data_IF_580458855873
#
_entry.id   IF_580458855873
#
_cell.length_a   1.000
_cell.length_b   1.000
_cell.length_c   1.000
_cell.angle_alpha   90.00
_cell.angle_beta   90.00
_cell.angle_gamma   90.00
#
_symmetry.space_group_name_H-M   'P 1'
#
loop_
_entity.id
_entity.type
_entity.pdbx_description
1 polymer ?
#
# COMPACT_ATOMS: atom_id res chain seq x y z
N UNK A 1 -37.37 30.53 -30.32
CA UNK A 1 -36.00 29.40 -29.61
C UNK A 1 -35.25 30.16 -30.20
N UNK A 2 -34.21 30.81 -29.44
CA UNK A 2 -33.00 31.19 -29.94
C UNK A 2 -31.86 29.94 -29.88
N UNK A 3 -31.60 29.87 -31.16
CA UNK A 3 -30.29 28.86 -31.58
C UNK A 3 -28.93 28.98 -31.10
N UNK A 4 -28.32 27.84 -30.55
CA UNK A 4 -26.91 27.77 -30.06
C UNK A 4 -26.26 28.83 -30.43
N UNK A 5 -24.99 29.24 -29.71
CA UNK A 5 -24.28 30.22 -29.86
C UNK A 5 -23.61 29.97 -31.24
N UNK A 6 -22.88 28.64 -31.44
CA UNK A 6 -22.00 27.99 -32.12
C UNK A 6 -22.95 28.38 -34.06
N UNK A 7 -24.02 28.74 -33.57
CA UNK A 7 -24.58 28.74 -35.15
C UNK A 7 -25.33 30.00 -35.77
N UNK A 8 -24.86 30.45 -34.75
CA UNK A 8 -24.89 32.16 -34.83
C UNK A 8 -23.51 32.59 -35.45
N UNK A 9 -22.29 31.81 -35.22
CA UNK A 9 -20.74 32.45 -35.25
C UNK A 9 -20.71 32.29 -36.85
N UNK A 10 -20.26 33.22 -37.37
CA UNK A 10 -19.10 33.21 -38.25
C UNK A 10 -17.96 32.53 -38.17
N UNK A 11 -17.50 31.54 -39.62
CA UNK A 11 -16.92 30.97 -39.82
C UNK A 11 -15.27 31.10 -39.23
N UNK A 12 -14.99 32.60 -39.66
CA UNK A 12 -14.02 32.94 -39.21
C UNK A 12 -13.58 33.22 -37.41
N UNK A 13 -14.62 33.71 -36.93
CA UNK A 13 -14.80 33.91 -35.27
C UNK A 13 -14.26 32.17 -34.92
N UNK A 14 -15.26 31.41 -35.45
CA UNK A 14 -14.79 30.09 -35.01
C UNK A 14 -13.48 29.29 -35.50
N UNK A 15 -12.91 29.55 -36.52
CA UNK A 15 -11.31 29.34 -36.34
C UNK A 15 -10.44 30.18 -35.68
N UNK A 16 -10.60 31.16 -35.20
CA UNK A 16 -9.73 31.84 -34.16
C UNK A 16 -9.81 31.03 -32.79
N UNK A 17 -10.89 31.00 -32.55
CA UNK A 17 -11.51 30.43 -31.15
C UNK A 17 -10.79 29.06 -31.43
N UNK A 18 -10.75 28.00 -32.45
CA UNK A 18 -10.23 26.52 -32.56
C UNK A 18 -8.86 26.56 -32.69
N UNK A 19 -8.16 27.90 -33.14
CA UNK A 19 -6.76 28.19 -33.13
C UNK A 19 -6.45 28.48 -31.54
N UNK A 20 -7.32 29.52 -31.27
CA UNK A 20 -6.37 29.85 -29.72
C UNK A 20 -6.42 28.57 -28.76
N UNK A 21 -7.93 27.61 -28.85
CA UNK A 21 -7.50 26.59 -27.92
C UNK A 21 -6.83 25.49 -28.29
N UNK A 22 -6.34 25.46 -29.71
CA UNK A 22 -5.44 24.66 -30.10
C UNK A 22 -3.68 25.22 -29.59
N UNK A 23 -3.50 26.47 -29.13
CA UNK A 23 -2.12 27.14 -28.67
C UNK A 23 -2.75 26.62 -27.68
N UNK A 24 -3.39 26.73 -27.01
CA UNK A 24 -3.82 26.79 -24.91
C UNK A 24 -3.80 24.91 -24.68
N UNK A 25 -4.27 24.29 -25.70
CA UNK A 25 -3.46 22.78 -25.52
C UNK A 25 -2.41 21.98 -25.71
N UNK A 26 -1.59 22.79 -26.59
CA UNK A 26 -0.15 22.63 -26.94
C UNK A 26 0.33 22.99 -25.76
N UNK A 27 0.49 24.38 -25.14
CA UNK A 27 0.84 24.92 -23.84
C UNK A 27 0.50 24.26 -22.77
N UNK A 28 -0.78 23.97 -22.65
CA UNK A 28 -0.68 22.73 -21.18
C UNK A 28 -0.35 21.60 -21.51
N UNK A 29 -0.13 20.86 -23.11
CA UNK A 29 0.85 19.92 -22.66
C UNK A 29 2.67 19.77 -22.66
N UNK A 30 3.17 20.59 -23.19
CA UNK A 30 4.07 21.14 -22.86
C UNK A 30 4.66 21.42 -21.64
N UNK A 31 3.81 22.04 -20.63
CA UNK A 31 3.98 22.39 -18.84
C UNK A 31 3.80 20.95 -18.34
N UNK A 32 2.70 19.71 -18.55
CA UNK A 32 2.84 18.70 -18.44
C UNK A 32 4.19 17.77 -17.99
N UNK A 33 4.67 17.86 -19.43
CA UNK A 33 5.93 17.37 -20.25
C UNK A 33 7.05 17.51 -18.92
N UNK A 34 7.38 18.96 -19.00
CA UNK A 34 8.54 19.67 -18.76
C UNK A 34 8.25 20.03 -17.26
N UNK A 35 7.36 20.50 -16.77
CA UNK A 35 7.24 20.81 -15.26
C UNK A 35 6.72 20.13 -14.23
N UNK A 36 5.46 19.53 -14.74
CA UNK A 36 4.91 18.16 -13.65
C UNK A 36 5.57 16.97 -13.30
N UNK A 37 6.34 16.41 -11.75
CA UNK A 37 6.19 15.44 -11.94
C UNK A 37 5.41 14.19 -12.24
N UNK A 38 6.36 13.06 -12.23
CA UNK A 38 5.15 11.64 -12.01
C UNK A 38 3.98 11.66 -11.12
N UNK A 39 3.02 11.50 -11.46
CA UNK A 39 1.43 11.43 -11.63
C UNK A 39 1.43 10.77 -9.64
N UNK A 40 2.53 9.90 -10.26
CA UNK A 40 1.87 8.83 -8.62
C UNK A 40 3.22 7.85 -8.98
N UNK A 41 3.59 7.24 -7.52
CA UNK A 41 5.06 7.21 -7.38
C UNK A 41 4.73 5.49 -6.26
N UNK A 42 5.12 4.30 -6.74
CA UNK A 42 5.06 3.30 -6.11
C UNK A 42 6.26 2.97 -5.09
N UNK A 43 6.12 1.99 -4.24
CA UNK A 43 7.10 1.59 -3.70
C UNK A 43 6.54 -0.04 -2.99
N UNK A 44 7.71 -0.98 -3.17
CA UNK A 44 7.06 -1.95 -2.65
C UNK A 44 8.00 -2.52 -1.52
N UNK A 45 7.38 -2.82 -0.16
CA UNK A 45 7.66 -3.71 1.10
C UNK A 45 7.55 -4.88 1.55
N UNK A 46 8.92 -5.44 1.71
CA UNK A 46 8.51 -6.80 2.05
C UNK A 46 8.32 -6.83 3.64
N UNK A 47 7.58 -7.16 4.28
CA UNK A 47 7.14 -6.87 5.52
C UNK A 47 8.26 -7.67 6.37
N UNK A 48 8.68 -7.48 7.79
CA UNK A 48 9.80 -8.26 8.35
C UNK A 48 8.87 -8.91 9.41
N UNK A 49 8.98 -10.12 9.65
CA UNK A 49 8.34 -11.03 10.64
C UNK A 49 9.02 -10.49 11.85
N UNK A 50 7.91 -10.28 13.07
CA UNK A 50 8.42 -10.06 14.29
C UNK A 50 7.73 -11.16 15.22
N UNK A 51 8.05 -11.09 16.32
CA UNK A 51 7.63 -12.25 17.22
C UNK A 51 7.10 -11.05 18.02
N UNK A 52 5.64 -11.79 18.91
CA UNK A 52 4.95 -10.74 19.84
C UNK A 52 4.45 -11.74 20.85
N UNK A 53 5.19 -11.75 22.04
CA UNK A 53 4.90 -12.55 23.42
C UNK A 53 3.62 -12.79 23.78
N UNK A 54 3.16 -11.53 24.04
CA UNK A 54 1.95 -11.15 24.53
C UNK A 54 0.59 -11.47 23.50
N UNK A 55 0.82 -12.11 21.98
CA UNK A 55 -0.05 -12.51 21.09
C UNK A 55 -0.88 -11.43 20.71
N UNK A 56 -0.51 -10.62 20.97
CA UNK A 56 -1.63 -9.55 20.05
C UNK A 56 -2.27 -9.18 21.36
N UNK A 57 -2.48 -9.31 22.86
CA UNK A 57 -3.06 -9.09 23.67
C UNK A 57 -2.56 -7.60 23.94
N UNK A 58 -1.93 -6.94 24.18
CA UNK A 58 -1.49 -5.66 24.27
C UNK A 58 -1.59 -4.97 22.97
N UNK A 59 -2.72 -4.06 23.48
CA UNK A 59 -2.86 -3.39 21.83
C UNK A 59 -2.09 -2.02 21.87
N UNK A 60 -1.91 -1.42 23.03
CA UNK A 60 -0.74 -0.17 23.27
C UNK A 60 0.81 -0.19 22.95
N UNK A 61 0.94 -2.14 22.20
CA UNK A 61 2.71 -2.41 21.77
C UNK A 61 2.44 -2.31 20.61
N UNK A 62 3.62 -0.50 20.26
CA UNK A 62 3.95 -1.00 18.67
C UNK A 62 4.90 -1.69 18.30
N UNK A 63 5.34 -2.45 16.95
CA UNK A 63 6.68 -2.77 16.19
C UNK A 63 6.96 -1.97 15.91
N UNK A 64 7.97 -2.01 15.14
CA UNK A 64 8.50 -1.12 14.83
C UNK A 64 10.30 -1.21 14.17
N UNK A 65 10.45 -1.05 13.16
CA UNK A 65 12.09 -1.79 12.28
C UNK A 65 13.15 -0.54 12.53
N UNK A 66 13.00 0.58 13.04
CA UNK A 66 13.61 1.72 13.19
C UNK A 66 13.43 3.04 14.36
N UNK A 67 14.45 2.90 15.34
CA UNK A 67 14.95 1.70 15.68
C UNK A 67 14.57 0.82 16.17
N UNK A 68 15.18 -0.34 16.06
CA UNK A 68 14.34 -2.00 16.49
C UNK A 68 13.62 -2.18 17.93
N UNK A 69 12.29 -1.80 17.62
CA UNK A 69 11.53 -2.62 18.81
C UNK A 69 11.09 -3.69 18.36
N UNK A 70 11.54 -4.75 17.91
CA UNK A 70 10.69 -5.80 17.40
C UNK A 70 12.07 -7.33 17.28
N UNK A 71 11.63 -8.01 17.64
CA UNK A 71 12.42 -9.62 17.66
C UNK A 71 12.21 -10.30 16.34
N UNK A 72 13.20 -10.22 15.27
CA UNK A 72 12.33 -10.61 13.99
C UNK A 72 13.39 -11.84 13.71
N UNK A 73 11.71 -12.37 12.94
CA UNK A 73 11.95 -13.92 12.72
C UNK A 73 12.19 -14.29 11.62
N UNK A 74 13.74 -14.93 11.58
CA UNK A 74 14.60 -15.12 10.00
C UNK A 74 13.60 -16.09 9.02
N UNK A 75 13.32 -17.00 9.69
CA UNK A 75 12.54 -17.94 9.15
C UNK A 75 11.49 -18.78 9.66
N UNK A 76 10.52 -18.73 9.14
CA UNK A 76 9.31 -19.32 9.97
C UNK A 76 9.14 -21.07 9.92
N UNK A 77 9.90 -21.81 9.31
CA UNK A 77 10.23 -22.91 9.16
C UNK A 77 10.53 -23.77 10.79
N UNK A 78 11.17 -22.81 11.15
CA UNK A 78 11.97 -23.12 12.75
C UNK A 78 11.27 -22.62 13.77
N UNK A 79 10.45 -21.84 13.45
CA UNK A 79 9.66 -21.23 14.40
C UNK A 79 8.35 -22.00 14.96
N UNK A 80 8.35 -22.10 16.31
CA UNK A 80 7.43 -22.54 16.87
C UNK A 80 6.05 -21.83 17.70
N UNK A 81 5.31 -21.46 17.53
CA UNK A 81 4.36 -20.34 17.89
C UNK A 81 3.66 -20.97 19.00
N UNK A 82 3.60 -19.89 19.93
CA UNK A 82 3.35 -20.10 21.60
C UNK A 82 2.22 -19.92 21.52
N UNK A 83 0.89 -19.45 20.65
CA UNK A 83 -0.14 -19.84 20.84
C UNK A 83 -0.99 -20.54 19.65
N UNK A 84 -1.42 -21.04 19.56
CA UNK A 84 -2.50 -22.28 18.56
C UNK A 84 -3.10 -21.47 17.35
N UNK A 85 -3.34 -20.30 17.67
CA UNK A 85 -3.93 -19.20 16.69
C UNK A 85 -2.96 -18.27 16.06
N UNK A 86 -1.48 -18.53 16.20
CA UNK A 86 -0.49 -18.42 15.66
C UNK A 86 -0.21 -16.32 15.74
N UNK A 87 -0.94 -15.72 16.71
CA UNK A 87 -1.16 -14.71 17.10
C UNK A 87 0.17 -13.66 17.56
N UNK A 88 1.03 -14.58 18.02
CA UNK A 88 2.64 -14.39 18.18
C UNK A 88 3.43 -13.88 17.48
N UNK A 89 2.87 -13.88 15.71
CA UNK A 89 3.66 -13.73 14.81
C UNK A 89 3.06 -12.69 14.01
N UNK A 90 3.77 -11.31 13.91
CA UNK A 90 2.97 -10.04 13.63
C UNK A 90 4.07 -9.57 12.26
N UNK A 91 3.09 -9.14 11.37
CA UNK A 91 4.06 -8.54 9.86
C UNK A 91 4.09 -7.39 10.10
N UNK A 92 5.30 -6.79 9.91
CA UNK A 92 5.84 -5.35 10.26
C UNK A 92 6.32 -4.79 8.81
N UNK A 93 5.59 -3.44 8.62
CA UNK A 93 6.45 -2.65 7.26
C UNK A 93 6.48 -1.21 8.01
N UNK A 94 7.36 -0.46 7.59
CA UNK A 94 7.67 0.54 8.49
C UNK A 94 7.77 2.02 6.67
N UNK A 95 6.98 2.89 6.67
CA UNK A 95 6.91 3.45 5.36
C UNK A 95 7.13 4.99 5.66
N UNK A 96 8.25 5.75 5.16
CA UNK A 96 8.80 5.33 4.18
C UNK A 96 10.27 4.63 3.89
N UNK A 97 10.17 4.27 3.01
CA UNK A 97 11.84 3.60 2.52
C UNK A 97 13.11 4.39 2.89
N UNK A 98 14.13 4.19 3.20
CA UNK A 98 15.17 4.88 3.67
C UNK A 98 15.76 4.88 2.46
N UNK A 99 16.38 6.28 1.77
CA UNK A 99 17.16 6.37 0.65
C UNK A 99 18.37 6.70 1.39
N UNK A 100 19.32 6.46 1.09
CA UNK A 100 21.23 6.41 0.90
C UNK A 100 21.39 7.04 2.33
N UNK A 101 20.82 6.04 3.33
CA UNK A 101 21.15 6.15 4.91
C UNK A 101 19.84 7.27 5.55
N UNK A 102 19.35 7.29 4.71
CA UNK A 102 18.55 9.22 5.50
C UNK A 102 16.87 8.59 5.66
N UNK A 103 16.19 8.71 6.72
CA UNK A 103 15.04 8.35 6.96
C UNK A 103 14.09 9.44 6.22
N UNK A 104 13.20 9.17 5.23
CA UNK A 104 12.38 10.17 4.04
C UNK A 104 11.43 9.92 5.16
N UNK A 105 10.74 11.48 4.96
CA UNK A 105 9.23 11.59 5.24
C UNK A 105 8.16 11.87 4.85
N UNK A 106 6.75 11.22 5.08
CA UNK A 106 5.63 11.96 3.96
C UNK A 106 5.26 12.98 4.30
N UNK A 107 4.77 14.00 3.13
CA UNK A 107 4.61 15.37 3.09
C UNK A 107 3.13 15.51 3.13
N UNK A 108 2.22 16.05 3.28
CA UNK A 108 0.78 16.81 3.29
C UNK A 108 0.61 17.10 1.91
N UNK A 109 1.63 16.91 0.93
CA UNK A 109 1.16 17.35 -0.53
C UNK A 109 0.95 16.15 -1.25
N UNK A 110 1.24 15.00 -0.41
CA UNK A 110 1.37 13.31 -1.03
C UNK A 110 -0.78 13.51 -0.56
N UNK A 111 -0.97 13.49 -1.57
CA UNK A 111 -2.61 13.52 -1.15
C UNK A 111 -3.67 12.06 -0.81
N UNK A 112 -3.30 11.20 -1.42
CA UNK A 112 -3.52 9.77 -0.73
C UNK A 112 -2.17 9.08 -0.54
N UNK A 113 -2.62 8.27 -0.25
CA UNK A 113 -1.47 6.66 0.26
C UNK A 113 -2.36 5.43 -0.32
N UNK A 114 -2.59 5.16 -1.49
CA UNK A 114 -2.78 3.45 -1.22
C UNK A 114 -1.88 2.51 -1.07
N UNK A 115 -2.57 1.43 0.07
CA UNK A 115 -1.57 0.28 0.07
C UNK A 115 -1.81 -1.15 -0.49
N UNK A 116 -1.37 -2.13 -1.03
CA UNK A 116 -1.33 -3.31 -1.57
C UNK A 116 -0.67 -4.03 -0.68
N UNK A 117 -1.45 -5.24 0.02
CA UNK A 117 -0.82 -5.90 -0.17
C UNK A 117 -1.36 -7.55 -0.93
N UNK A 118 0.47 -8.11 -0.87
CA UNK A 118 0.37 -9.37 -1.41
C UNK A 118 0.78 -10.52 -0.41
N UNK A 119 0.32 -11.29 -0.67
CA UNK A 119 0.45 -12.17 0.26
C UNK A 119 1.13 -13.69 -0.19
N UNK A 120 2.26 -14.05 0.28
CA UNK A 120 3.43 -15.08 -1.00
C UNK A 120 3.16 -15.99 0.34
N UNK A 121 2.51 -17.34 -0.12
CA UNK A 121 2.60 -18.56 0.54
C UNK A 121 3.09 -19.65 -0.29
N UNK A 122 4.04 -20.62 0.65
CA UNK A 122 4.43 -21.63 0.38
C UNK A 122 3.75 -23.07 0.03
N UNK A 123 3.73 -23.75 -1.15
CA UNK A 123 2.89 -24.92 -1.56
C UNK A 123 4.04 -25.92 -0.77
N UNK A 124 2.94 -26.80 0.35
CA UNK A 124 3.61 -28.03 1.06
C UNK A 124 2.76 -29.31 0.32
N UNK A 125 3.20 -30.21 -0.33
CA UNK A 125 2.45 -30.92 -1.06
C UNK A 125 1.92 -32.02 0.42
N UNK A 126 1.80 -32.14 1.59
CA UNK A 126 1.45 -32.74 2.51
C UNK A 126 -0.03 -31.74 3.10
N UNK A 127 -0.21 -30.54 2.69
CA UNK A 127 -1.43 -29.64 3.17
C UNK A 127 -1.82 -29.44 1.85
N UNK A 128 -3.08 -30.11 1.40
CA UNK A 128 -4.05 -29.69 1.02
C UNK A 128 -4.43 -28.50 0.95
N UNK A 129 -4.42 -27.39 0.16
CA UNK A 129 -5.18 -26.21 0.08
C UNK A 129 -6.33 -26.21 0.45
N UNK A 130 -7.45 -26.06 0.91
CA UNK A 130 -8.68 -25.66 0.79
C UNK A 130 -9.03 -24.59 -0.22
N UNK A 131 -9.48 -25.06 -1.17
CA UNK A 131 -10.16 -24.40 -2.22
C UNK A 131 -10.62 -22.45 -1.92
N UNK A 132 -10.88 -22.67 -0.85
CA UNK A 132 -11.40 -21.55 -0.66
C UNK A 132 -11.13 -20.99 1.41
N UNK A 133 -9.29 -20.76 0.98
CA UNK A 133 -9.01 -20.44 2.89
C UNK A 133 -9.83 -18.62 2.95
N UNK A 134 -10.07 -18.69 4.70
CA UNK A 134 -10.27 -17.80 4.83
C UNK A 134 -9.29 -17.21 5.57
N UNK A 135 -8.73 -16.15 5.21
CA UNK A 135 -7.51 -15.46 5.70
C UNK A 135 -8.65 -14.05 6.74
N UNK A 136 -7.82 -13.64 8.31
CA UNK A 136 -8.48 -13.23 9.26
C UNK A 136 -7.28 -12.15 9.50
N UNK A 137 -7.36 -10.78 9.04
CA UNK A 137 -5.80 -10.07 9.01
C UNK A 137 -6.75 -8.77 10.08
N UNK A 138 -5.86 -8.72 11.09
CA UNK A 138 -5.71 -7.91 12.09
C UNK A 138 -4.90 -6.72 11.35
N UNK A 139 -5.09 -5.34 11.16
CA UNK A 139 -4.18 -4.59 10.41
C UNK A 139 -4.33 -3.43 11.08
N UNK A 140 -3.15 -3.00 11.61
CA UNK A 140 -3.07 -1.32 12.28
C UNK A 140 -2.00 -0.57 11.63
N UNK A 141 -2.79 0.45 11.55
CA UNK A 141 -1.50 1.67 11.40
C UNK A 141 -1.28 2.70 11.93
N UNK A 142 -0.41 2.74 12.27
CA UNK A 142 0.43 4.15 13.14
C UNK A 142 1.06 5.41 12.31
N UNK A 143 1.12 6.45 13.03
CA UNK A 143 1.94 7.24 12.23
C UNK A 143 2.24 8.13 13.58
N UNK A 144 3.60 8.80 12.72
CA UNK A 144 4.73 9.82 14.28
C UNK A 144 5.28 10.84 13.26
N UNK A 145 5.38 12.01 14.16
CA UNK A 145 5.47 12.95 13.66
C UNK A 145 7.03 13.31 13.85
N UNK A 146 7.94 14.55 13.84
CA UNK A 146 8.71 14.57 14.44
C UNK A 146 9.01 15.19 15.20
N UNK A 147 8.18 15.46 16.29
CA UNK A 147 7.95 16.17 17.30
C UNK A 147 7.41 14.63 18.63
N UNK A 148 7.22 13.54 18.12
CA UNK A 148 7.03 12.72 18.86
C UNK A 148 8.40 11.86 19.12
N UNK A 149 8.32 11.91 20.66
CA UNK A 149 9.39 10.68 20.90
C UNK A 149 9.61 9.38 20.22
N UNK A 150 10.70 8.89 20.50
CA UNK A 150 11.48 7.76 19.60
C UNK A 150 9.95 6.44 18.98
N UNK A 151 9.61 6.71 19.91
CA UNK A 151 9.31 5.17 20.81
C UNK A 151 7.55 5.52 21.11
N UNK A 152 6.97 6.99 20.73
CA UNK A 152 5.78 7.13 20.45
C UNK A 152 5.15 6.79 19.07
N UNK A 153 4.29 5.48 19.50
CA UNK A 153 3.29 5.67 18.30
C UNK A 153 1.92 5.99 18.09
N UNK A 154 1.28 6.95 17.53
CA UNK A 154 -0.45 7.24 17.62
C UNK A 154 -0.89 6.71 16.72
N UNK A 155 -1.98 5.79 16.79
CA UNK A 155 -2.68 4.46 16.20
C UNK A 155 -3.75 5.87 15.11
N UNK A 156 -3.71 5.68 13.55
CA UNK A 156 -4.41 6.16 12.66
C UNK A 156 -5.54 5.20 12.61
N UNK A 157 -5.51 4.17 12.17
CA UNK A 157 -6.44 2.92 12.31
C UNK A 157 -6.43 2.02 12.55
N UNK A 158 -7.15 1.17 13.52
CA UNK A 158 -7.06 -0.30 13.42
C UNK A 158 -8.45 -1.32 12.94
N UNK A 159 -8.51 -2.02 12.09
CA UNK A 159 -9.10 -2.87 11.33
C UNK A 159 -9.28 -3.82 10.88
N UNK A 160 -10.05 -5.09 10.98
CA UNK A 160 -10.30 -6.42 11.12
C UNK A 160 -10.76 -6.71 9.83
N UNK A 161 -10.49 -7.58 8.96
CA UNK A 161 -10.18 -7.40 7.52
C UNK A 161 -10.64 -9.24 7.22
N UNK A 162 -11.71 -9.70 6.52
CA UNK A 162 -11.50 -11.38 6.56
C UNK A 162 -11.75 -11.42 5.16
N UNK A 163 -10.62 -12.06 4.23
CA UNK A 163 -10.70 -12.05 3.55
C UNK A 163 -10.42 -13.40 2.81
N UNK A 164 -11.32 -14.04 1.24
CA UNK A 164 -11.13 -15.17 0.76
C UNK A 164 -9.67 -15.21 -0.26
N UNK A 165 -8.55 -16.03 0.32
CA UNK A 165 -7.89 -16.47 -0.72
C UNK A 165 -8.39 -17.15 -1.69
N UNK A 166 -8.25 -16.47 -3.18
CA UNK A 166 -8.00 -17.03 -3.90
C UNK A 166 -6.69 -17.42 -5.02
N UNK A 167 -6.06 -18.54 -4.74
CA UNK A 167 -4.73 -19.08 -5.10
C UNK A 167 -5.09 -19.83 -6.85
N UNK A 168 -3.81 -19.18 -8.00
CA UNK A 168 -3.87 -19.94 -8.43
C UNK A 168 -2.04 -20.58 -8.89
N UNK A 169 -2.17 -22.28 -8.44
CA UNK A 169 -0.75 -22.77 -8.65
C UNK A 169 -0.42 -22.89 -10.37
N UNK A 170 0.51 -22.30 -11.02
CA UNK A 170 0.82 -22.28 -12.32
C UNK A 170 1.33 -23.43 -12.34
N UNK A 171 1.02 -24.68 -13.81
CA UNK A 171 1.51 -25.62 -13.90
C UNK A 171 2.75 -26.34 -13.94
N UNK A 172 3.05 -24.72 -14.39
CA UNK A 172 4.68 -24.85 -15.04
C UNK A 172 5.51 -25.27 -13.91
N UNK A 173 5.34 -24.67 -12.38
CA UNK A 173 6.41 -24.64 -11.32
C UNK A 173 6.35 -25.98 -10.31
N UNK A 174 6.80 -27.01 -10.80
CA UNK A 174 7.00 -27.80 -9.93
C UNK A 174 8.10 -27.17 -9.07
N UNK A 175 7.72 -27.06 -7.14
CA UNK A 175 8.46 -26.42 -6.86
C UNK A 175 8.07 -24.92 -6.14
N UNK A 176 7.86 -24.27 -5.42
CA UNK A 176 8.31 -23.19 -3.85
C UNK A 176 7.26 -22.53 -3.54
N UNK A 177 6.33 -21.96 -4.87
CA UNK A 177 6.05 -20.26 -4.81
C UNK A 177 4.22 -20.62 -5.12
N UNK A 178 3.43 -19.95 -4.25
CA UNK A 178 1.87 -19.55 -4.67
C UNK A 178 1.36 -18.45 -4.65
N UNK A 179 1.53 -17.72 -5.61
CA UNK A 179 1.19 -16.18 -5.81
C UNK A 179 -0.10 -16.28 -5.64
N UNK A 180 -0.88 -15.51 -4.27
CA UNK A 180 -2.14 -15.30 -3.99
C UNK A 180 -2.57 -13.65 -4.83
N UNK A 181 -3.96 -13.95 -4.16
CA UNK A 181 -4.59 -12.39 -5.20
C UNK A 181 -4.31 -11.12 -3.97
N UNK A 182 -4.30 -10.52 -4.75
CA UNK A 182 -3.88 -9.21 -4.19
C UNK A 182 -4.62 -8.40 -3.35
N UNK A 183 -4.64 -8.15 -2.39
CA UNK A 183 -5.54 -7.17 -1.45
C UNK A 183 -5.13 -6.12 -1.83
N UNK A 184 -5.87 -4.94 -1.29
CA UNK A 184 -6.51 -3.36 -1.43
C UNK A 184 -6.64 -2.75 -0.31
N UNK A 185 -5.84 -2.23 0.57
CA UNK A 185 -6.31 -0.88 1.76
C UNK A 185 -6.22 0.29 0.79
N UNK A 186 -6.86 0.90 0.63
CA UNK A 186 -7.26 2.13 0.45
C UNK A 186 -7.17 2.90 1.81
N UNK A 187 -5.93 3.95 1.87
CA UNK A 187 -5.49 4.73 2.81
C UNK A 187 -5.48 5.94 2.56
N UNK A 188 -7.03 6.61 2.30
CA UNK A 188 -7.02 8.03 2.48
C UNK A 188 -7.13 9.09 3.63
N UNK A 189 -6.43 9.34 3.45
CA UNK A 189 -5.39 10.84 4.16
C UNK A 189 -6.47 11.94 3.95
N UNK A 190 -7.77 12.17 4.78
CA UNK A 190 -8.69 13.40 4.74
C UNK A 190 -7.85 14.06 5.71
N UNK A 191 -7.67 15.30 5.47
CA UNK A 191 -7.27 16.51 6.74
C UNK A 191 -8.72 17.01 7.03
#
# INVERSE_FOLDING_TARGET
>A
MTGAVIENLSNRKLCYILLSLFAALIIFFILGALCSPQPSSSMEFIMVKCKDIEGGRNPDRWFYLRPSNCDPIHDLDYYVPQYHDMRDIVFVAQMPHQRDGISLEYSAWFQFLLGLLEVDIEYDPKFTFATSAILQLEVRLGYKTRTDPPDQWHELIATNTTRMLECSIPDNVKFHHSICQYFTANISFHK
#
